data_IF_200654255238
#
_entry.id   IF_200654255238
#
_cell.length_a   1.000
_cell.length_b   1.000
_cell.length_c   1.000
_cell.angle_alpha   90.00
_cell.angle_beta   90.00
_cell.angle_gamma   90.00
#
_symmetry.space_group_name_H-M   'P 1'
#
loop_
_entity.id
_entity.type
_entity.pdbx_description
1 polymer ?
#
# COMPACT_ATOMS: atom_id res chain seq x y z
N UNK A 1 -12.34 -18.28 -39.97
CA UNK A 1 -12.63 -17.30 -38.49
C UNK A 1 -12.64 -17.69 -37.71
N UNK A 2 -11.26 -17.11 -37.08
CA UNK A 2 -11.34 -17.24 -35.45
C UNK A 2 -11.74 -15.78 -35.31
N UNK A 3 -13.06 -16.03 -34.05
CA UNK A 3 -12.83 -14.62 -33.53
C UNK A 3 -11.55 -14.45 -32.59
N UNK A 4 -11.40 -13.41 -32.60
CA UNK A 4 -10.54 -12.59 -31.25
C UNK A 4 -10.98 -12.33 -30.56
N UNK A 5 -11.39 -13.38 -29.23
CA UNK A 5 -11.84 -12.80 -27.73
C UNK A 5 -11.21 -11.56 -27.72
N UNK A 6 -12.44 -9.84 -27.38
CA UNK A 6 -11.97 -9.12 -26.96
C UNK A 6 -11.61 -8.81 -25.81
N UNK A 7 -10.57 -8.35 -25.02
CA UNK A 7 -9.68 -8.44 -24.13
C UNK A 7 -9.91 -6.92 -23.42
N UNK A 8 -11.20 -7.35 -23.31
CA UNK A 8 -12.03 -6.30 -22.73
C UNK A 8 -11.99 -5.91 -21.08
N UNK A 9 -11.70 -7.06 -20.32
CA UNK A 9 -11.61 -7.56 -19.30
C UNK A 9 -10.01 -7.60 -18.19
N UNK A 10 -9.37 -6.91 -17.53
CA UNK A 10 -8.19 -6.84 -16.85
C UNK A 10 -8.70 -8.09 -15.86
N UNK A 11 -7.09 -8.53 -16.03
CA UNK A 11 -7.25 -9.68 -14.78
C UNK A 11 -7.52 -9.68 -13.22
N UNK A 12 -8.37 -10.03 -12.49
CA UNK A 12 -8.72 -9.88 -11.18
C UNK A 12 -7.13 -9.41 -10.51
N UNK A 13 -6.40 -10.08 -10.70
CA UNK A 13 -4.93 -10.52 -9.95
C UNK A 13 -4.64 -8.46 -10.45
N UNK A 14 -4.28 -8.05 -11.64
CA UNK A 14 -4.09 -6.38 -12.02
C UNK A 14 -4.65 -5.32 -11.43
N UNK A 15 -5.81 -5.81 -11.35
CA UNK A 15 -6.87 -5.02 -10.57
C UNK A 15 -6.50 -4.60 -9.57
N UNK A 16 -6.02 -6.12 -8.55
CA UNK A 16 -5.82 -5.59 -7.20
C UNK A 16 -4.71 -4.76 -7.13
N UNK A 17 -3.98 -5.23 -7.87
CA UNK A 17 -2.08 -4.36 -7.66
C UNK A 17 -3.05 -2.93 -8.27
N UNK A 18 -3.38 -2.89 -9.24
CA UNK A 18 -3.71 -1.29 -9.73
C UNK A 18 -4.55 -0.57 -8.46
N UNK A 19 -5.46 -1.07 -7.79
CA UNK A 19 -6.62 -0.46 -6.74
C UNK A 19 -5.37 -0.38 -5.29
N UNK A 20 -4.55 -1.12 -4.96
CA UNK A 20 -3.59 -1.01 -3.58
C UNK A 20 -2.92 -0.28 -4.52
N UNK A 21 -2.60 0.16 -5.11
CA UNK A 21 -1.44 1.31 -5.68
C UNK A 21 -2.30 2.69 -5.37
N UNK A 22 -3.17 2.46 -6.31
CA UNK A 22 -4.23 3.84 -6.23
C UNK A 22 -4.75 4.46 -4.58
N UNK A 23 -4.97 3.32 -4.46
CA UNK A 23 -5.51 4.03 -2.86
C UNK A 23 -4.66 4.22 -1.90
N UNK A 24 -3.35 3.59 -2.61
CA UNK A 24 -2.36 4.10 -1.17
C UNK A 24 -2.00 5.42 -1.82
N UNK A 25 -1.83 5.74 -3.17
CA UNK A 25 -1.52 7.26 -3.57
C UNK A 25 -2.64 8.37 -3.29
N UNK A 26 -4.03 8.00 -3.37
CA UNK A 26 -4.80 8.87 -2.62
C UNK A 26 -4.58 8.57 -1.75
N UNK A 27 -4.57 7.96 -0.54
CA UNK A 27 -4.51 7.90 0.69
C UNK A 27 -3.71 9.03 1.21
N UNK A 28 -2.28 9.17 0.56
CA UNK A 28 -1.07 9.74 0.76
C UNK A 28 -1.47 11.39 0.49
N UNK A 29 -2.25 11.64 -0.73
CA UNK A 29 -2.69 13.37 -0.99
C UNK A 29 -3.50 13.38 -0.07
N UNK A 30 -4.54 12.59 0.58
CA UNK A 30 -5.27 12.97 1.32
C UNK A 30 -4.74 13.30 2.67
N UNK A 31 -3.75 12.47 3.43
CA UNK A 31 -3.06 12.71 4.45
C UNK A 31 -2.02 13.85 4.19
N UNK A 32 -1.38 14.36 2.88
CA UNK A 32 -0.93 15.53 3.35
C UNK A 32 -1.55 16.76 3.20
N UNK A 33 -3.07 16.63 2.32
CA UNK A 33 -4.10 17.75 2.58
C UNK A 33 -4.29 17.81 4.11
N UNK A 34 -4.70 16.86 4.74
CA UNK A 34 -4.86 17.38 6.26
C UNK A 34 -3.88 17.40 6.71
N UNK A 35 -2.62 17.47 6.68
CA UNK A 35 -1.04 17.86 7.48
C UNK A 35 -1.56 18.96 7.41
N UNK A 36 -1.64 19.55 6.10
CA UNK A 36 -1.84 21.33 5.93
C UNK A 36 -2.42 21.55 7.07
N UNK A 37 -3.90 21.08 6.63
CA UNK A 37 -4.96 21.67 7.77
C UNK A 37 -4.49 21.76 9.67
N UNK A 38 -4.06 20.25 9.64
CA UNK A 38 -3.45 20.59 11.13
C UNK A 38 -2.29 21.44 11.18
N UNK A 39 -1.52 21.80 10.53
CA UNK A 39 -0.35 22.70 10.80
C UNK A 39 -1.46 24.48 10.53
N UNK A 40 -2.03 24.58 9.76
CA UNK A 40 -3.13 25.76 9.59
C UNK A 40 -3.74 26.02 10.78
N UNK A 41 -3.93 24.94 11.49
CA UNK A 41 -4.43 25.15 13.06
C UNK A 41 -4.00 25.51 13.85
N UNK A 42 -2.24 25.46 14.12
CA UNK A 42 -1.25 25.03 14.75
C UNK A 42 -1.35 23.59 15.51
N UNK A 43 -2.05 22.69 15.36
CA UNK A 43 -2.47 21.52 16.50
C UNK A 43 -1.06 20.63 16.55
N UNK A 44 -1.47 19.87 17.30
CA UNK A 44 0.36 18.85 17.37
C UNK A 44 -0.11 17.47 16.60
N UNK A 45 1.09 17.55 15.88
CA UNK A 45 1.11 16.73 14.48
C UNK A 45 1.20 15.48 14.82
N UNK A 46 1.96 15.30 16.35
CA UNK A 46 2.38 13.74 16.43
C UNK A 46 0.81 13.34 17.36
N UNK A 47 -0.24 13.91 17.55
CA UNK A 47 -1.64 13.41 17.93
C UNK A 47 -2.21 12.77 17.19
N UNK A 48 -2.58 14.53 15.97
CA UNK A 48 -3.42 14.22 15.18
C UNK A 48 -3.25 13.33 14.23
N UNK A 49 -1.57 13.06 14.10
CA UNK A 49 -1.54 11.88 12.65
C UNK A 49 -1.99 10.53 12.74
N UNK A 50 -2.76 10.52 14.22
CA UNK A 50 -3.36 9.21 13.89
C UNK A 50 -4.84 9.04 13.75
N UNK A 51 -5.58 10.45 13.70
CA UNK A 51 -6.91 10.11 13.49
C UNK A 51 -7.17 10.53 11.84
N UNK A 52 -6.30 10.50 11.06
CA UNK A 52 -6.36 10.29 9.94
C UNK A 52 -5.54 8.58 10.10
N UNK A 53 -4.76 8.18 10.53
CA UNK A 53 -3.99 6.86 9.50
C UNK A 53 -4.81 6.00 10.43
N UNK A 54 -5.27 6.01 11.42
CA UNK A 54 -6.19 4.86 12.13
C UNK A 54 -7.17 4.47 11.20
N UNK A 55 -8.01 5.51 11.15
CA UNK A 55 -9.35 5.19 9.84
C UNK A 55 -8.90 4.83 8.64
N UNK A 56 -7.84 5.38 8.08
CA UNK A 56 -7.87 5.47 6.79
C UNK A 56 -7.12 4.03 6.47
N UNK A 57 -6.02 3.35 7.65
CA UNK A 57 -5.33 2.12 7.62
C UNK A 57 -6.63 1.16 7.70
N UNK A 58 -7.52 1.11 8.38
CA UNK A 58 -8.34 0.27 8.69
C UNK A 58 -9.45 0.04 7.45
N UNK A 59 -9.87 1.25 6.37
CA UNK A 59 -10.34 0.90 5.35
C UNK A 59 -9.29 0.36 4.26
N UNK A 60 -8.33 0.69 4.38
CA UNK A 60 -7.12 0.38 2.79
C UNK A 60 -7.05 -1.25 3.56
N UNK A 61 -6.95 -1.80 4.63
CA UNK A 61 -6.86 -3.09 4.95
C UNK A 61 -8.28 -3.39 4.35
N UNK A 62 -9.54 -3.04 5.02
CA UNK A 62 -10.24 -3.87 4.62
C UNK A 62 -11.03 -4.30 2.96
N UNK A 63 -10.65 -2.97 2.27
CA UNK A 63 -10.79 -3.24 0.70
C UNK A 63 -9.97 -4.04 -0.04
N UNK A 64 -8.58 -4.08 0.97
CA UNK A 64 -7.56 -4.65 0.05
C UNK A 64 -7.72 -6.06 0.27
N UNK A 65 -8.27 -6.60 1.38
CA UNK A 65 -8.80 -8.05 1.83
C UNK A 65 -10.21 -8.47 0.70
N UNK A 66 -10.85 -7.62 0.79
CA UNK A 66 -11.94 -7.68 0.06
C UNK A 66 -11.40 -8.02 -1.51
N UNK A 67 -10.69 -7.42 -2.21
CA UNK A 67 -10.21 -7.49 -3.27
C UNK A 67 -9.47 -8.72 -3.56
N UNK A 68 -8.19 -8.92 -2.35
CA UNK A 68 -7.99 -10.42 -2.70
C UNK A 68 -8.77 -11.63 -2.44
N UNK A 69 -10.02 -11.11 -2.08
CA UNK A 69 -11.34 -12.55 -1.89
C UNK A 69 -11.45 -12.89 -3.05
N UNK A 70 -11.69 -11.78 -4.16
CA UNK A 70 -11.88 -11.84 -5.84
C UNK A 70 -11.06 -12.77 -6.56
N UNK A 71 -10.03 -12.81 -6.28
CA UNK A 71 -8.73 -13.33 -6.63
C UNK A 71 -9.39 -15.05 -6.92
N UNK A 72 -9.41 -16.13 -7.62
CA UNK A 72 -9.92 -17.33 -8.07
C UNK A 72 -8.14 -17.73 -7.22
N UNK A 73 -8.80 -19.06 -6.16
CA UNK A 73 -7.92 -19.69 -5.41
C UNK A 73 -6.68 -20.25 -5.80
N UNK A 74 -6.84 -20.94 -7.12
CA UNK A 74 -6.53 -21.52 -7.60
C UNK A 74 -4.72 -20.47 -8.47
N UNK A 75 -5.57 -19.69 -8.92
CA UNK A 75 -4.89 -18.53 -9.77
C UNK A 75 -3.48 -17.43 -8.50
N UNK A 76 -3.68 -17.85 -7.36
CA UNK A 76 -3.15 -17.10 -6.31
C UNK A 76 -2.03 -17.78 -6.32
N UNK A 77 -1.75 -19.23 -6.24
CA UNK A 77 -0.60 -20.43 -6.52
C UNK A 77 -0.14 -20.01 -7.98
N UNK A 78 0.57 -19.14 -8.50
CA UNK A 78 1.38 -19.57 -9.62
C UNK A 78 2.70 -19.10 -9.47
N UNK A 79 3.71 -20.48 -9.80
CA UNK A 79 4.93 -20.78 -9.76
C UNK A 79 5.83 -19.84 -10.37
N UNK A 80 5.47 -18.89 -11.73
CA UNK A 80 6.36 -18.04 -11.93
C UNK A 80 6.48 -16.68 -11.69
N UNK A 81 6.11 -15.93 -10.55
CA UNK A 81 6.33 -14.86 -9.27
C UNK A 81 7.60 -14.73 -9.54
N UNK A 82 7.74 -13.48 -9.88
CA UNK A 82 8.76 -12.25 -9.94
C UNK A 82 10.06 -12.64 -8.87
N UNK A 83 10.94 -12.04 -8.71
CA UNK A 83 12.52 -12.30 -7.84
C UNK A 83 11.80 -10.94 -6.22
N UNK A 84 11.61 -11.67 -5.08
CA UNK A 84 11.55 -10.41 -4.22
C UNK A 84 12.78 -9.83 -3.62
N UNK A 85 13.72 -10.04 -4.01
CA UNK A 85 15.09 -9.47 -3.28
C UNK A 85 14.81 -8.55 -3.73
N UNK A 86 14.20 -7.85 -5.11
CA UNK A 86 14.59 -6.08 -4.78
C UNK A 86 13.37 -5.34 -4.17
N UNK A 87 12.08 -6.18 -3.52
CA UNK A 87 11.48 -5.00 -3.03
C UNK A 87 11.96 -5.52 -1.26
N UNK A 88 12.27 -6.87 -0.53
CA UNK A 88 13.05 -7.02 0.34
C UNK A 88 14.54 -5.98 0.51
N UNK A 89 15.50 -5.82 -0.53
CA UNK A 89 16.22 -4.61 -0.45
C UNK A 89 15.97 -3.78 -0.49
N UNK A 90 14.65 -2.72 -1.11
CA UNK A 90 13.70 -1.74 -0.95
C UNK A 90 13.57 -1.24 0.28
N UNK A 91 12.82 -2.12 1.11
CA UNK A 91 12.62 -2.28 2.52
C UNK A 91 13.56 -1.90 3.72
N UNK A 92 14.04 -2.60 3.71
CA UNK A 92 16.05 -2.78 4.06
C UNK A 92 16.38 -1.45 3.88
N UNK A 93 16.91 -0.75 2.61
CA UNK A 93 16.96 0.30 2.11
C UNK A 93 16.03 1.41 2.81
N UNK A 94 15.14 1.68 3.16
CA UNK A 94 14.24 2.27 3.84
C UNK A 94 14.57 2.25 5.22
N UNK A 95 14.46 1.27 5.93
CA UNK A 95 14.62 1.17 7.38
C UNK A 95 16.02 1.67 7.60
N UNK A 96 17.31 1.28 6.53
CA UNK A 96 18.62 1.96 7.15
C UNK A 96 18.67 3.40 6.77
N UNK A 97 17.69 3.55 6.19
CA UNK A 97 17.71 5.40 5.98
C UNK A 97 16.86 6.16 7.22
N UNK A 98 16.03 4.82 7.67
CA UNK A 98 15.00 5.47 8.49
C UNK A 98 16.07 5.71 9.94
N UNK A 99 17.57 4.93 10.14
CA UNK A 99 17.98 4.84 11.29
C UNK A 99 19.58 6.32 11.03
N UNK A 100 19.55 6.65 10.10
CA UNK A 100 20.09 7.78 10.06
C UNK A 100 19.46 8.32 11.06
N UNK A 101 20.48 9.57 11.81
CA UNK A 101 19.88 10.65 13.12
C UNK A 101 19.86 11.68 12.12
N UNK A 102 18.49 11.78 11.78
CA UNK A 102 17.38 12.93 10.98
C UNK A 102 17.21 13.56 12.38
N UNK A 103 17.32 14.77 12.77
CA UNK A 103 16.74 15.65 13.80
C UNK A 103 15.12 16.68 13.67
N UNK A 104 14.67 15.50 12.61
CA UNK A 104 13.32 15.65 12.31
C UNK A 104 12.26 14.84 13.30
N UNK A 105 11.03 16.21 13.57
CA UNK A 105 9.86 15.34 14.39
C UNK A 105 9.92 13.95 13.19
N UNK A 106 9.62 12.80 14.63
CA UNK A 106 9.23 11.26 13.36
C UNK A 106 8.17 11.26 13.25
N UNK A 107 7.50 11.52 12.52
CA UNK A 107 6.08 10.42 12.29
C UNK A 107 5.85 9.31 12.09
N UNK A 108 5.56 8.33 12.66
CA UNK A 108 5.49 6.92 12.66
C UNK A 108 4.12 6.50 12.41
N UNK A 109 3.23 7.45 11.56
CA UNK A 109 1.75 7.12 11.17
C UNK A 109 2.77 6.65 9.47
N UNK A 110 3.40 7.48 9.16
CA UNK A 110 4.02 6.50 7.54
C UNK A 110 4.50 5.39 7.85
N UNK A 111 5.75 5.09 8.73
CA UNK A 111 6.11 3.49 9.12
C UNK A 111 5.08 2.64 8.88
N UNK A 112 3.91 3.26 9.36
CA UNK A 112 2.86 2.26 9.46
C UNK A 112 1.91 1.47 8.31
N UNK A 113 1.62 3.09 7.68
CA UNK A 113 0.98 2.76 6.58
C UNK A 113 1.96 2.40 5.67
N UNK A 114 3.09 2.60 5.38
CA UNK A 114 4.15 2.22 4.34
C UNK A 114 4.41 0.97 4.66
N UNK A 115 4.40 0.23 5.74
CA UNK A 115 4.28 -1.48 5.90
C UNK A 115 3.12 -1.82 5.50
N UNK A 116 2.24 -1.54 6.09
CA UNK A 116 1.25 -2.20 5.58
C UNK A 116 0.60 -2.26 3.66
N UNK A 117 1.08 -0.53 3.44
CA UNK A 117 1.24 -0.62 2.21
C UNK A 117 2.00 -1.46 1.55
N UNK A 118 3.37 -1.93 1.46
CA UNK A 118 4.22 -2.91 1.39
C UNK A 118 3.58 -4.08 1.37
N UNK A 119 2.88 -4.80 2.44
CA UNK A 119 2.83 -5.91 2.66
C UNK A 119 1.31 -6.28 1.33
N UNK A 120 0.44 -5.36 0.96
CA UNK A 120 -0.49 -5.71 0.34
C UNK A 120 0.25 -5.35 -0.98
N UNK A 121 1.22 -4.72 -1.20
CA UNK A 121 1.86 -4.81 -2.54
C UNK A 121 2.34 -6.17 -2.95
N UNK A 122 2.92 -6.39 -1.84
CA UNK A 122 3.65 -7.67 -1.59
C UNK A 122 2.36 -8.75 -1.99
N UNK A 123 1.72 -9.26 -1.27
CA UNK A 123 0.61 -9.64 -1.63
C UNK A 123 0.07 -9.55 -2.84
N UNK A 124 0.13 -8.93 -3.64
CA UNK A 124 -0.30 -8.42 -5.14
C UNK A 124 0.68 -9.07 -6.00
N UNK A 125 2.12 -9.26 -5.31
CA UNK A 125 3.23 -9.96 -6.94
C UNK A 125 3.39 -11.40 -5.87
N UNK A 126 3.12 -11.56 -4.76
CA UNK A 126 3.80 -12.77 -4.54
C UNK A 126 2.41 -13.64 -3.39
N UNK A 127 2.65 -14.99 -3.72
CA UNK A 127 1.56 -15.56 -2.61
C UNK A 127 2.19 -16.02 -1.20
N UNK A 128 1.87 -15.64 -0.64
CA UNK A 128 2.77 -15.82 0.70
C UNK A 128 1.81 -17.01 1.01
N UNK A 129 2.30 -18.01 1.03
CA UNK A 129 1.37 -19.54 1.41
C UNK A 129 1.67 -19.56 2.99
#
# INVERSE_FOLDING_TARGET
>A
MLFTKSHTHLHPHHIYQLEIIFLFVLGFCLFFTYFLFIDFYTLDMTVYQWYFTIPWTAIFVAWGLTLRGKIPQGERITPLKRPIVHWVLLGIAIIAYQLEPVNLERYYSFDLTFVIFTLFLADSYWDFV
#
